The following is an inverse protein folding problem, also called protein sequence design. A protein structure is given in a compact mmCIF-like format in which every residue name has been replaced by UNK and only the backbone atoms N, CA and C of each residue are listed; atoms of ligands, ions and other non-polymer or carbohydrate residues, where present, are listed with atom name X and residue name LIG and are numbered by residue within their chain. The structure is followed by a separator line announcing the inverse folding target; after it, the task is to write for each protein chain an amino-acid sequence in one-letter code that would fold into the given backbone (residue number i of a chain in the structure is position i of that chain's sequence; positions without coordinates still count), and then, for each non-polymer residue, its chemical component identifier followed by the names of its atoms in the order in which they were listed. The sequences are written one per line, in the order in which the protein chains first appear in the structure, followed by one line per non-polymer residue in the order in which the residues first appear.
data_IF_344048932769
#
_entry.id   IF_344048932769
#
_cell.length_a   1.000
_cell.length_b   1.000
_cell.length_c   1.000
_cell.angle_alpha   90.00
_cell.angle_beta   90.00
_cell.angle_gamma   90.00
#
_symmetry.space_group_name_H-M   'P 1'
#
loop_
_entity.id
_entity.type
_entity.pdbx_description
1 polymer ?
#
# COMPACT_ATOMS: atom_id res chain seq x y z
N UNK A 1 15.23 8.28 -9.66
CA UNK A 1 15.36 6.74 -9.51
C UNK A 1 16.50 6.69 -8.16
N UNK A 2 15.46 6.14 -6.82
CA UNK A 2 16.39 5.94 -5.81
C UNK A 2 16.77 4.88 -5.09
N UNK A 3 17.68 3.92 -5.72
CA UNK A 3 18.09 2.96 -4.86
C UNK A 3 18.17 3.07 -3.22
N UNK A 4 18.12 2.42 -2.43
CA UNK A 4 18.26 2.90 -1.34
C UNK A 4 19.33 1.60 -0.60
N UNK A 5 20.37 2.04 -0.67
CA UNK A 5 21.77 1.54 -0.76
C UNK A 5 21.84 1.73 0.36
N UNK A 6 21.29 2.64 1.58
CA UNK A 6 21.45 3.14 3.07
C UNK A 6 20.23 3.02 3.38
N UNK A 7 20.52 2.46 4.67
CA UNK A 7 18.89 2.67 5.83
C UNK A 7 18.53 4.03 6.37
N UNK A 8 19.95 4.99 6.36
CA UNK A 8 18.89 6.45 6.62
C UNK A 8 18.24 6.93 5.04
N UNK A 9 18.44 6.44 4.18
CA UNK A 9 17.52 6.59 2.85
C UNK A 9 16.82 6.77 3.20
N UNK A 10 15.96 5.54 3.83
CA UNK A 10 14.87 4.96 4.31
C UNK A 10 13.57 6.61 4.71
N UNK A 11 14.69 7.21 5.36
CA UNK A 11 13.51 8.32 6.16
C UNK A 11 13.85 9.60 5.26
N UNK A 12 14.03 9.59 4.19
CA UNK A 12 13.86 10.47 3.77
C UNK A 12 12.94 10.30 2.08
N UNK A 13 12.21 8.98 2.55
CA UNK A 13 11.58 8.70 1.66
C UNK A 13 9.96 8.43 2.58
N UNK A 14 10.04 8.23 3.35
CA UNK A 14 8.76 8.26 4.49
C UNK A 14 9.12 8.47 5.81
N UNK A 15 8.47 9.68 6.13
CA UNK A 15 8.67 10.89 7.35
C UNK A 15 8.58 10.24 8.81
N UNK A 16 9.97 10.19 9.77
CA UNK A 16 9.63 9.77 10.46
C UNK A 16 8.30 10.15 11.85
N UNK A 17 7.36 10.14 11.45
CA UNK A 17 6.28 10.43 12.22
C UNK A 17 5.31 9.71 12.04
N UNK A 18 4.66 9.57 13.07
CA UNK A 18 3.09 8.96 12.99
C UNK A 18 2.63 9.20 12.01
N UNK A 19 2.19 10.15 11.26
CA UNK A 19 1.29 9.64 10.34
C UNK A 19 2.07 9.04 8.75
N UNK A 20 3.51 9.81 9.02
CA UNK A 20 4.50 8.88 7.98
C UNK A 20 4.13 7.42 7.91
N UNK A 21 4.42 6.72 9.43
CA UNK A 21 4.31 5.01 9.53
C UNK A 21 2.88 4.86 8.85
N UNK A 22 1.96 5.97 9.49
CA UNK A 22 0.09 4.85 9.15
C UNK A 22 0.29 4.75 7.84
N UNK A 23 0.45 6.07 6.97
CA UNK A 23 0.52 6.08 6.13
C UNK A 23 1.37 4.98 4.87
N UNK A 24 2.68 4.88 5.22
CA UNK A 24 3.08 3.85 4.71
C UNK A 24 2.39 2.81 4.87
N UNK A 25 2.14 1.47 6.53
CA UNK A 25 1.31 0.79 7.36
C UNK A 25 0.09 0.71 6.07
N UNK A 26 -0.65 1.99 5.29
CA UNK A 26 -2.37 1.90 4.69
C UNK A 26 -1.31 1.73 3.19
N UNK A 27 -0.43 2.11 2.80
CA UNK A 27 -0.09 1.84 1.64
C UNK A 27 0.14 0.08 1.16
N UNK A 28 1.12 -0.38 2.29
CA UNK A 28 1.37 -1.81 2.54
C UNK A 28 0.03 -2.32 2.69
N UNK A 29 -0.66 -2.82 3.28
CA UNK A 29 -2.03 -2.85 3.36
C UNK A 29 -2.91 -2.91 1.79
N UNK A 30 -2.83 -2.07 1.13
CA UNK A 30 -3.80 -2.02 -0.18
C UNK A 30 -3.61 -3.08 -1.29
N UNK A 31 -1.58 -3.11 -1.28
CA UNK A 31 -0.84 -4.10 -1.74
C UNK A 31 -0.43 -5.33 -1.35
N UNK A 32 -2.10 -5.76 -0.23
CA UNK A 32 -1.55 -7.18 0.36
C UNK A 32 0.27 -7.55 1.00
N UNK A 33 0.82 -6.28 0.80
CA UNK A 33 2.44 -6.83 0.85
C UNK A 33 2.10 -6.63 2.78
N UNK A 34 1.89 -6.36 3.28
CA UNK A 34 2.01 -5.74 4.85
C UNK A 34 1.80 -7.29 5.57
N UNK A 35 0.98 -8.66 5.05
CA UNK A 35 0.65 -9.25 5.68
C UNK A 35 1.25 -10.67 4.97
N UNK A 36 1.98 -10.59 3.68
CA UNK A 36 2.36 -11.19 3.00
C UNK A 36 4.18 -11.27 3.22
N UNK A 37 4.54 -10.04 3.98
CA UNK A 37 6.26 -10.04 4.10
C UNK A 37 6.75 -10.02 4.93
N UNK A 38 6.26 -9.35 6.19
CA UNK A 38 6.26 -9.17 7.40
C UNK A 38 6.07 -10.18 8.32
N UNK A 39 6.84 -10.51 9.60
CA UNK A 39 6.58 -11.82 10.53
C UNK A 39 5.55 -10.93 11.57
N UNK A 40 5.13 -12.07 12.32
CA UNK A 40 4.17 -11.57 13.00
C UNK A 40 4.75 -10.32 14.16
N UNK A 41 6.45 -10.60 14.59
CA UNK A 41 6.65 -9.51 15.48
C UNK A 41 7.01 -8.34 14.80
N UNK A 42 7.95 -8.39 13.55
CA UNK A 42 8.12 -7.03 12.66
C UNK A 42 6.49 -6.01 12.35
N UNK A 43 5.38 -6.78 12.63
CA UNK A 43 3.72 -6.14 12.36
C UNK A 43 3.83 -5.83 13.78
N UNK A 44 3.85 -6.49 15.21
CA UNK A 44 3.40 -5.79 16.55
C UNK A 44 4.66 -4.47 16.94
N UNK A 45 6.05 -5.18 16.77
CA UNK A 45 6.92 -4.31 16.65
C UNK A 45 6.27 -2.85 15.73
N UNK A 46 6.23 -2.34 14.45
CA UNK A 46 5.51 -1.55 14.05
C UNK A 46 4.38 -0.93 14.38
N UNK A 47 3.21 -1.52 14.74
CA UNK A 47 2.34 -1.05 15.37
C UNK A 47 2.55 -0.58 16.57
N UNK A 48 3.06 -1.12 18.02
CA UNK A 48 3.33 -0.93 18.99
C UNK A 48 3.94 1.07 18.73
N UNK A 49 4.83 1.26 17.73
CA UNK A 49 6.05 2.20 17.05
C UNK A 49 4.82 3.19 17.12
N UNK A 50 3.88 2.89 15.92
CA UNK A 50 3.07 3.99 15.65
C UNK A 50 2.09 4.21 17.21
N UNK A 51 1.57 3.64 17.95
CA UNK A 51 0.87 3.85 19.10
C UNK A 51 1.67 4.99 19.99
N UNK A 52 2.62 4.66 20.05
CA UNK A 52 3.62 4.84 21.55
C UNK A 52 4.43 6.40 20.77
N UNK A 53 4.69 6.55 19.71
CA UNK A 53 5.83 7.44 19.17
C UNK A 53 5.33 8.38 18.17
N UNK A 54 4.92 10.03 18.42
CA UNK A 54 4.37 10.43 18.01
C UNK A 54 5.55 11.21 16.63
N UNK A 55 7.12 10.92 17.40
CA UNK A 55 8.01 11.39 16.33
C UNK A 55 9.12 10.46 16.88
N UNK A 56 9.89 10.21 15.50
CA UNK A 56 10.88 9.01 16.11
C UNK A 56 12.41 10.35 16.33
N UNK A 57 12.58 10.33 17.17
CA UNK A 57 13.68 11.43 17.74
C UNK A 57 15.35 10.72 17.67
N UNK A 58 15.11 9.41 18.14
CA UNK A 58 15.97 8.44 18.67
C UNK A 58 16.81 7.46 17.32
N UNK A 59 17.93 8.16 17.06
CA UNK A 59 18.91 7.37 16.44
C UNK A 59 18.81 5.65 16.29
N UNK A 60 18.61 5.46 17.49
CA UNK A 60 18.56 3.82 17.42
C UNK A 60 17.40 2.96 17.15
N UNK A 61 16.04 3.70 17.55
CA UNK A 61 14.90 3.31 16.94
C UNK A 61 14.59 3.45 15.86
N UNK A 62 15.52 4.37 14.79
CA UNK A 62 15.27 4.42 13.33
C UNK A 62 15.96 3.04 12.87
N UNK A 63 17.22 2.52 13.25
CA UNK A 63 18.41 1.87 12.63
C UNK A 63 17.47 0.36 12.86
N UNK A 64 16.66 0.51 13.83
CA UNK A 64 15.97 -0.73 13.93
C UNK A 64 14.83 -0.61 12.99
N UNK A 65 14.00 0.27 12.73
CA UNK A 65 12.67 0.35 11.83
C UNK A 65 12.91 0.70 10.68
N UNK A 66 14.39 1.02 10.31
CA UNK A 66 14.66 1.03 8.99
C UNK A 66 14.43 -0.12 8.22
N UNK A 67 15.04 -1.41 8.49
CA UNK A 67 15.03 -2.49 7.80
C UNK A 67 13.29 -3.35 7.06
N UNK A 68 12.65 -2.61 8.18
CA UNK A 68 11.09 -3.01 8.34
C UNK A 68 10.78 -2.38 7.29
N UNK A 69 10.81 -0.96 7.26
CA UNK A 69 9.89 0.00 6.66
C UNK A 69 11.01 0.25 4.85
N UNK A 70 12.15 -0.23 4.68
CA UNK A 70 12.66 -0.85 3.12
C UNK A 70 11.96 -2.00 2.79
N UNK A 71 12.18 -2.97 3.65
CA UNK A 71 11.14 -4.08 3.30
C UNK A 71 9.70 -3.94 2.33
N UNK A 72 9.15 -3.25 3.06
CA UNK A 72 7.75 -2.80 2.51
C UNK A 72 8.07 -1.62 1.37
N UNK A 73 9.05 -0.57 1.57
CA UNK A 73 8.87 0.44 0.25
C UNK A 73 9.33 -0.53 -0.98
N UNK A 74 10.26 -1.76 -1.03
CA UNK A 74 11.16 -2.32 -2.05
C UNK A 74 10.32 -3.33 -2.63
N UNK A 75 9.53 -3.86 -1.55
CA UNK A 75 7.85 -4.89 -2.22
C UNK A 75 6.72 -3.46 -3.14
N UNK A 76 6.62 -2.74 -2.19
CA UNK A 76 5.69 -1.99 -2.77
C UNK A 76 6.23 -1.47 -4.58
N UNK A 77 7.67 -1.47 -4.60
CA UNK A 77 7.98 -0.63 -5.55
C UNK A 77 8.18 -1.71 -6.70
N UNK A 78 8.92 -2.41 -6.52
CA UNK A 78 8.46 -3.90 -7.31
C UNK A 78 6.69 -4.31 -7.79
N UNK A 79 6.11 -3.98 -6.62
CA UNK A 79 4.17 -4.38 -8.05
C UNK A 79 4.22 -2.75 -8.29
N UNK A 80 5.14 -1.86 -7.55
CA UNK A 80 4.56 -0.13 -8.09
C UNK A 80 4.83 0.43 -9.43
N UNK A 81 5.81 -0.36 -9.81
CA UNK A 81 6.75 0.11 -11.09
C UNK A 81 5.47 -0.62 -12.32
N UNK A 82 5.15 -1.92 -12.16
CA UNK A 82 4.24 -2.92 -12.99
C UNK A 82 2.87 -2.29 -12.93
N UNK A 83 2.06 -1.56 -14.08
CA UNK A 83 0.88 -1.62 -13.41
C UNK A 83 -0.02 -2.56 -14.05
N UNK A 84 0.43 -3.48 -15.29
CA UNK A 84 0.49 -4.96 -15.88
C UNK A 84 -0.04 -5.62 -14.42
N UNK A 85 1.16 -6.01 -13.45
CA UNK A 85 0.73 -6.78 -12.60
C UNK A 85 -0.58 -6.32 -11.31
N UNK A 86 -0.48 -4.82 -11.30
CA UNK A 86 -1.25 -4.25 -10.48
C UNK A 86 -2.99 -4.74 -11.17
N UNK A 87 -3.04 -4.31 -12.23
CA UNK A 87 -4.66 -4.79 -12.66
C UNK A 87 -4.72 -6.00 -12.19
N UNK A 88 -3.97 -6.95 -12.68
CA UNK A 88 -4.00 -8.26 -12.12
C UNK A 88 -4.44 -9.10 -10.95
N UNK A 89 -3.34 -7.85 -9.73
CA UNK A 89 -3.58 -8.43 -8.74
C UNK A 89 -4.40 -7.97 -7.83
N UNK A 90 -5.15 -6.46 -8.16
CA UNK A 90 -5.48 -5.67 -7.41
C UNK A 90 -6.87 -5.35 -8.36
N UNK A 91 -6.75 -4.63 -9.52
CA UNK A 91 -7.51 -3.55 -10.49
C UNK A 91 -8.77 -4.84 -10.89
N UNK A 92 -8.29 -6.25 -11.27
CA UNK A 92 -9.79 -7.17 -11.48
C UNK A 92 -10.76 -7.72 -10.12
N UNK A 93 -10.29 -7.67 -9.42
CA UNK A 93 -11.25 -8.11 -7.72
C UNK A 93 -11.77 -6.18 -7.43
N UNK A 94 -11.19 -5.53 -7.56
CA UNK A 94 -12.12 -4.45 -7.60
C UNK A 94 -13.00 -4.24 -8.21
N UNK A 95 -12.94 -4.27 -9.46
CA UNK A 95 -13.85 -4.29 -10.81
C UNK A 95 -15.30 -5.00 -10.59
N UNK A 96 -14.59 -6.47 -10.31
CA UNK A 96 -15.52 -7.32 -9.92
C UNK A 96 -16.47 -7.07 -9.03
N UNK A 97 -16.07 -6.21 -7.79
CA UNK A 97 -16.56 -5.93 -6.61
C UNK A 97 -18.02 -5.01 -6.73
N UNK A 98 -17.47 -4.03 -7.65
CA UNK A 98 -17.88 -2.39 -7.84
C UNK A 98 -19.28 -3.08 -8.87
N UNK A 99 -18.83 -4.20 -9.65
CA UNK A 99 -19.72 -4.75 -10.68
C UNK A 99 -21.10 -4.81 -9.94
N UNK A 100 -20.46 -6.16 -8.84
CA UNK A 100 -21.40 -7.36 -8.61
C UNK A 100 -22.14 -6.16 -7.49
N UNK A 101 -22.14 -4.65 -6.77
CA UNK A 101 -22.45 -3.80 -6.26
C UNK A 101 -23.89 -3.60 -7.06
N UNK A 102 -23.47 -2.71 -8.18
CA UNK A 102 -24.00 -1.89 -9.02
C UNK A 102 -25.26 -2.70 -9.64
N UNK A 103 -25.12 -4.07 -9.86
CA UNK A 103 -25.96 -5.21 -10.35
C UNK A 103 -27.16 -5.74 -9.39
N UNK A 104 -26.44 -5.86 -7.98
CA UNK A 104 -27.24 -6.05 -7.10
C UNK A 104 -28.31 -4.75 -7.06
N UNK A 105 -27.97 -3.71 -7.15
CA UNK A 105 -28.41 -2.28 -7.06
C UNK A 105 -29.66 -2.57 -8.59
N UNK A 106 -29.62 -3.65 -9.17
CA UNK A 106 -30.55 -3.43 -10.41
C UNK A 106 -29.90 -2.78 -11.30
N UNK A 107 -28.74 -2.19 -11.59
CA UNK A 107 -28.19 -1.90 -13.02
C UNK A 107 -27.17 -2.83 -13.64
N UNK A 108 -28.37 -3.22 -14.47
CA UNK A 108 -27.72 -4.74 -15.69
C UNK A 108 -26.49 -3.80 -16.58
N UNK A 109 -26.25 -2.43 -16.88
CA UNK A 109 -24.99 -2.31 -17.99
C UNK A 109 -23.69 -2.06 -17.20
N UNK A 110 -23.77 -2.23 -15.56
CA UNK A 110 -22.45 -2.45 -15.45
C UNK A 110 -21.50 -3.90 -14.99
N UNK A 111 -22.55 -4.92 -15.93
CA UNK A 111 -21.90 -6.04 -16.66
C UNK A 111 -20.90 -5.64 -17.67
N UNK A 112 -20.42 -4.39 -18.60
CA UNK A 112 -19.82 -4.05 -18.95
C UNK A 112 -18.57 -3.32 -18.66
N UNK A 113 -18.74 -3.22 -17.74
CA UNK A 113 -17.43 -2.26 -17.44
C UNK A 113 -16.40 -3.47 -16.79
N UNK A 114 -16.87 -4.63 -16.68
CA UNK A 114 -15.44 -5.54 -16.48
C UNK A 114 -14.72 -5.50 -17.67
N UNK A 115 -15.30 -5.34 -19.00
CA UNK A 115 -14.79 -5.23 -20.28
C UNK A 115 -13.78 -4.33 -20.85
N UNK A 116 -14.15 -2.96 -20.00
CA UNK A 116 -13.69 -1.41 -19.84
C UNK A 116 -12.41 -1.79 -19.07
N UNK A 117 -10.80 -1.86 -19.52
CA UNK A 117 -9.76 -1.94 -19.38
C UNK A 117 -9.53 -0.48 -18.93
N UNK A 118 -9.86 0.49 -19.63
CA UNK A 118 -9.68 2.29 -18.84
C UNK A 118 -10.09 2.23 -17.53
N UNK A 119 -11.92 1.44 -16.66
CA UNK A 119 -12.31 1.52 -15.58
C UNK A 119 -11.41 0.83 -14.68
N UNK A 120 -10.95 -0.12 -15.04
CA UNK A 120 -10.23 -1.28 -14.30
C UNK A 120 -8.66 -0.43 -13.48
N UNK A 121 -8.35 0.02 -14.84
CA UNK A 121 -7.12 1.05 -15.10
C UNK A 121 -7.16 2.19 -13.39
N UNK A 122 -8.24 3.19 -13.61
CA UNK A 122 -8.61 4.18 -12.71
C UNK A 122 -8.87 3.47 -11.62
N UNK A 123 -9.61 2.74 -11.29
CA UNK A 123 -9.92 1.87 -10.32
C UNK A 123 -8.60 1.83 -9.65
N UNK A 124 -8.26 1.02 -10.31
CA UNK A 124 -6.40 0.02 -9.66
C UNK A 124 -5.62 1.19 -8.91
N UNK A 125 -5.68 2.39 -9.91
CA UNK A 125 -4.68 3.29 -9.36
C UNK A 125 -5.29 4.48 -8.31
N UNK A 126 -6.50 4.99 -8.63
CA UNK A 126 -7.69 5.34 -7.21
C UNK A 126 -7.69 4.54 -5.94
N UNK A 127 -7.25 3.31 -5.92
CA UNK A 127 -7.42 2.58 -4.89
C UNK A 127 -5.96 2.50 -4.45
N UNK A 128 -4.73 2.66 -5.78
CA UNK A 128 -3.49 2.19 -4.69
C UNK A 128 -3.12 3.64 -4.00
N UNK A 129 -3.16 5.11 -4.88
CA UNK A 129 -2.48 6.20 -5.13
C UNK A 129 -3.46 7.61 -4.37
N UNK A 130 -4.93 7.20 -4.64
CA UNK A 130 -5.73 7.89 -4.03
C UNK A 130 -6.09 8.11 -2.16
N UNK A 131 -6.72 8.71 -1.78
CA UNK A 131 -6.25 9.13 -0.32
C UNK A 131 -7.43 8.35 0.74
N UNK A 132 -8.10 7.49 0.17
CA UNK A 132 -9.05 6.75 0.72
C UNK A 132 -10.36 6.90 0.72
N UNK A 133 -11.48 7.44 -0.40
CA UNK A 133 -12.60 7.80 -0.74
C UNK A 133 -13.86 7.03 -1.07
N UNK A 134 -13.30 5.21 -0.95
CA UNK A 134 -14.30 4.29 -1.30
C UNK A 134 -14.28 2.96 -0.74
#
# INVERSE_FOLDING_TARGET
MFKIENLDDVWKVVSPTKDGLIRLKRKALRFHVWSKILDEDSRKFFNLVIVVVDKIKSNFLKKVLAPIVKKILESIKGLGGDLKLMLKSIGLNLAQKIVQIALNWKNFSASRWMGNLGFIRYLTVMHVFGDGVF
#
